data_IF_463704568005
#
_entry.id   IF_463704568005
#
_cell.length_a   1.000
_cell.length_b   1.000
_cell.length_c   1.000
_cell.angle_alpha   90.00
_cell.angle_beta   90.00
_cell.angle_gamma   90.00
#
_symmetry.space_group_name_H-M   'P 1'
#
loop_
_entity.id
_entity.type
_entity.pdbx_description
1 polymer ?
#
# COMPACT_ATOMS: atom_id res chain seq x y z
N UNK A 1 12.07 13.68 3.68
CA UNK A 1 12.63 14.99 3.08
C UNK A 1 13.62 14.55 2.01
N UNK A 2 13.15 15.17 0.90
CA UNK A 2 14.06 15.00 -0.35
C UNK A 2 15.06 15.81 -0.59
N UNK A 3 16.21 15.87 -0.88
CA UNK A 3 17.66 16.57 -1.27
C UNK A 3 18.47 16.20 -2.75
N UNK A 4 18.15 17.68 -3.45
CA UNK A 4 18.78 16.86 -4.46
C UNK A 4 20.28 17.64 -4.54
N UNK A 5 20.99 16.68 -5.05
CA UNK A 5 22.69 16.94 -5.23
C UNK A 5 22.75 17.71 -6.63
N UNK A 6 23.18 18.75 -6.23
CA UNK A 6 23.50 19.12 -7.76
C UNK A 6 25.09 19.06 -8.25
N UNK A 7 26.04 18.79 -7.74
CA UNK A 7 27.50 17.97 -7.99
C UNK A 7 27.11 16.75 -8.95
N UNK A 8 26.10 15.78 -8.39
CA UNK A 8 25.82 14.51 -8.92
C UNK A 8 24.88 14.14 -9.74
N UNK A 9 23.73 15.28 -9.51
CA UNK A 9 22.76 14.89 -10.31
C UNK A 9 21.72 14.30 -9.46
N UNK A 10 21.87 13.33 -8.84
CA UNK A 10 20.96 13.09 -8.05
C UNK A 10 20.30 13.17 -6.85
N UNK A 11 19.18 12.18 -6.66
CA UNK A 11 18.00 12.79 -5.62
C UNK A 11 17.99 11.82 -4.34
N UNK A 12 17.64 12.42 -3.80
CA UNK A 12 17.78 11.40 -2.05
C UNK A 12 16.39 11.73 -1.27
N UNK A 13 15.97 10.98 -0.72
CA UNK A 13 15.26 10.89 0.92
C UNK A 13 16.16 10.65 1.82
N UNK A 14 15.73 11.27 3.18
CA UNK A 14 16.02 10.92 4.18
C UNK A 14 15.27 9.71 5.04
N UNK A 15 16.26 8.81 5.61
CA UNK A 15 15.56 7.92 6.63
C UNK A 15 15.26 8.94 7.85
N UNK A 16 14.80 7.51 8.86
CA UNK A 16 14.70 7.62 10.36
C UNK A 16 15.79 8.31 10.87
N UNK A 17 17.26 7.91 10.26
CA UNK A 17 18.50 8.39 10.56
C UNK A 17 19.12 9.76 10.07
N UNK A 18 18.12 10.43 9.31
CA UNK A 18 19.00 11.49 8.50
C UNK A 18 19.62 12.38 9.32
N UNK A 19 19.46 12.08 10.59
CA UNK A 19 20.46 13.45 11.22
C UNK A 19 22.13 13.12 11.64
N UNK A 20 22.18 11.37 11.72
CA UNK A 20 23.20 10.74 11.38
C UNK A 20 23.64 10.80 9.65
N UNK A 21 22.79 11.76 8.85
CA UNK A 21 23.49 11.76 7.26
C UNK A 21 22.69 10.42 6.53
N UNK A 22 21.89 9.78 7.32
CA UNK A 22 21.39 8.83 6.47
C UNK A 22 20.61 8.70 5.61
N UNK A 23 20.59 8.43 4.33
CA UNK A 23 19.90 8.81 2.70
C UNK A 23 19.73 7.37 1.74
N UNK A 24 18.55 7.42 1.22
CA UNK A 24 18.32 6.50 -0.02
C UNK A 24 18.21 7.37 -1.25
N UNK A 25 19.02 6.76 -2.40
CA UNK A 25 18.89 7.52 -3.79
C UNK A 25 17.24 7.22 -4.09
N UNK A 26 16.95 8.26 -4.77
CA UNK A 26 15.27 8.41 -4.96
C UNK A 26 15.21 6.93 -6.20
N UNK A 27 16.13 7.67 -7.26
CA UNK A 27 16.22 6.76 -8.51
C UNK A 27 17.46 5.96 -8.73
N UNK A 28 17.63 5.24 -9.63
CA UNK A 28 18.85 4.20 -9.45
C UNK A 28 20.27 4.58 -10.13
N UNK A 29 21.26 4.82 -9.63
CA UNK A 29 22.10 5.84 -9.95
C UNK A 29 22.53 5.98 -11.63
N UNK A 30 22.29 4.39 -11.90
CA UNK A 30 22.74 4.03 -13.43
C UNK A 30 21.77 4.56 -14.56
N UNK A 31 20.72 5.28 -14.03
CA UNK A 31 19.44 5.96 -14.73
C UNK A 31 20.12 7.55 -15.27
N UNK A 32 21.04 7.99 -14.33
CA UNK A 32 21.43 9.50 -13.90
C UNK A 32 22.75 9.51 -15.44
N UNK A 33 22.46 10.83 -16.44
CA UNK A 33 23.54 11.22 -17.14
C UNK A 33 23.91 12.21 -17.16
N UNK A 34 24.90 12.65 -16.01
CA UNK A 34 25.70 14.30 -15.83
C UNK A 34 26.38 14.72 -16.78
N UNK A 35 26.69 14.38 -18.11
CA UNK A 35 28.22 14.06 -18.55
C UNK A 35 27.21 14.84 -20.16
N UNK A 36 27.71 15.92 -20.69
CA UNK A 36 27.18 16.08 -21.92
C UNK A 36 27.95 15.66 -22.51
N UNK A 37 27.40 14.62 -23.18
CA UNK A 37 27.91 13.67 -24.57
C UNK A 37 27.82 14.34 -26.00
N UNK A 38 28.55 14.52 -26.87
CA UNK A 38 28.76 15.98 -27.98
C UNK A 38 27.21 15.21 -29.11
N UNK A 39 26.77 14.02 -28.65
CA UNK A 39 25.87 13.26 -29.23
C UNK A 39 24.99 13.26 -28.92
N UNK A 40 24.54 13.50 -27.66
CA UNK A 40 23.03 13.02 -26.69
C UNK A 40 22.89 14.10 -26.04
N UNK A 41 21.71 14.80 -26.57
CA UNK A 41 20.83 16.04 -25.86
C UNK A 41 20.13 16.46 -24.86
N UNK A 42 20.46 15.41 -23.97
CA UNK A 42 19.43 15.40 -22.82
C UNK A 42 20.07 15.27 -21.73
N UNK A 43 20.89 16.11 -20.94
CA UNK A 43 20.91 15.60 -19.53
C UNK A 43 19.71 15.21 -18.53
N UNK A 44 20.00 14.08 -17.83
CA UNK A 44 18.82 13.15 -16.91
C UNK A 44 19.25 13.01 -15.77
N UNK A 45 18.95 14.68 -15.26
CA UNK A 45 18.88 14.49 -13.47
C UNK A 45 17.85 13.40 -12.84
N UNK A 46 18.44 12.98 -11.59
CA UNK A 46 17.33 12.13 -11.30
C UNK A 46 15.91 13.07 -10.95
N UNK A 47 15.65 14.29 -10.89
CA UNK A 47 14.37 15.10 -10.09
C UNK A 47 13.46 14.90 -11.39
N UNK A 48 13.98 15.07 -12.14
CA UNK A 48 13.10 14.50 -13.75
C UNK A 48 12.96 13.57 -14.16
N UNK A 49 13.30 12.30 -13.68
CA UNK A 49 13.39 10.67 -14.23
C UNK A 49 11.96 10.82 -12.59
N UNK A 50 12.40 10.70 -11.66
CA UNK A 50 11.16 11.12 -10.52
C UNK A 50 10.46 11.17 -10.87
N UNK A 51 10.07 12.45 -11.22
CA UNK A 51 8.51 13.16 -11.77
C UNK A 51 8.13 12.65 -12.81
N UNK A 52 9.04 12.22 -13.87
CA UNK A 52 8.44 11.20 -15.60
C UNK A 52 8.05 10.18 -14.77
N UNK A 53 8.47 9.39 -13.81
CA UNK A 53 7.92 8.04 -13.30
C UNK A 53 6.84 8.03 -12.52
N UNK A 54 7.06 9.09 -11.90
CA UNK A 54 5.47 9.65 -11.44
C UNK A 54 4.12 9.85 -12.44
N UNK A 55 4.59 10.52 -13.43
CA UNK A 55 3.55 10.74 -14.23
C UNK A 55 3.44 9.78 -15.08
N UNK A 56 4.22 9.08 -15.32
CA UNK A 56 4.30 7.51 -16.20
C UNK A 56 3.06 6.84 -15.18
N UNK A 57 3.16 6.77 -13.93
CA UNK A 57 2.29 5.91 -12.93
C UNK A 57 1.00 5.99 -12.76
N UNK A 58 0.72 7.57 -13.26
CA UNK A 58 -0.64 8.18 -13.06
C UNK A 58 -1.25 7.81 -14.80
N UNK A 59 -0.49 8.11 -15.16
CA UNK A 59 -0.69 8.23 -16.68
C UNK A 59 -1.30 6.43 -17.00
N UNK A 60 -0.58 6.05 -16.57
CA UNK A 60 -1.07 4.05 -17.29
C UNK A 60 -1.90 3.54 -15.83
N UNK A 61 -2.18 4.26 -14.62
CA UNK A 61 -3.57 4.16 -14.02
C UNK A 61 -2.61 3.07 -12.69
N UNK A 62 -1.33 2.98 -12.47
CA UNK A 62 -0.74 2.46 -11.83
C UNK A 62 -1.03 3.20 -10.18
N UNK A 63 -1.27 4.50 -10.26
CA UNK A 63 -1.35 5.17 -8.63
C UNK A 63 -2.96 6.03 -9.56
N UNK A 64 -3.73 6.66 -8.69
CA UNK A 64 -4.66 7.26 -8.82
C UNK A 64 -4.94 8.40 -7.95
N UNK A 65 -5.31 9.25 -8.39
CA UNK A 65 -5.42 10.64 -7.19
C UNK A 65 -6.77 9.81 -6.13
N UNK A 66 -6.81 10.29 -4.96
CA UNK A 66 -7.57 10.12 -4.07
C UNK A 66 -7.75 11.63 -4.21
N UNK A 67 -8.89 11.55 -3.83
CA UNK A 67 -10.32 12.84 -3.51
C UNK A 67 -10.64 12.72 -2.09
N UNK A 68 -10.25 13.38 -1.04
CA UNK A 68 -10.91 13.62 0.28
C UNK A 68 -11.45 14.83 0.24
N UNK A 69 -12.28 14.95 0.54
CA UNK A 69 -13.44 16.29 0.62
C UNK A 69 -12.98 17.22 -0.35
N UNK A 70 -12.39 18.21 -0.51
CA UNK A 70 -12.34 19.37 -1.17
C UNK A 70 -10.82 18.74 -1.86
N UNK A 71 -9.56 18.00 -0.82
CA UNK A 71 -8.39 17.60 -1.35
C UNK A 71 -8.33 16.43 -2.36
N UNK A 72 -7.27 16.92 -3.48
CA UNK A 72 -6.87 15.96 -4.83
C UNK A 72 -5.71 15.57 -4.05
N UNK A 73 -5.00 14.49 -3.81
CA UNK A 73 -3.40 14.49 -3.50
C UNK A 73 -3.23 12.92 -4.77
N UNK A 74 -2.07 12.45 -5.00
CA UNK A 74 -1.51 11.50 -5.57
C UNK A 74 -1.42 10.18 -4.75
N UNK A 75 -2.28 9.06 -4.47
CA UNK A 75 -1.83 8.29 -3.85
C UNK A 75 -1.18 7.19 -4.25
N UNK A 76 -0.17 7.01 -3.61
CA UNK A 76 1.15 6.75 -4.09
C UNK A 76 1.04 4.50 -4.02
N UNK A 77 -0.07 4.39 -3.55
CA UNK A 77 -0.21 3.08 -3.45
C UNK A 77 -0.48 2.32 -4.74
N UNK A 78 -0.61 1.26 -5.33
CA UNK A 78 -0.31 0.55 -5.81
C UNK A 78 -2.02 0.31 -6.53
N UNK A 79 -2.56 0.00 -7.67
CA UNK A 79 -3.96 -0.12 -8.27
C UNK A 79 -4.01 -1.37 -9.19
N UNK A 80 -2.86 -1.89 -9.40
CA UNK A 80 -3.07 -3.11 -10.33
C UNK A 80 -1.87 -4.03 -10.19
N UNK A 81 -2.16 -5.26 -10.43
CA UNK A 81 -0.99 -6.08 -10.51
C UNK A 81 0.08 -6.23 -10.81
N UNK A 82 1.45 -6.69 -10.43
CA UNK A 82 1.41 -6.88 -9.30
C UNK A 82 1.37 -7.03 -8.05
N UNK A 83 1.40 -5.39 -8.01
CA UNK A 83 1.83 -4.39 -6.48
C UNK A 83 0.15 -4.40 -5.87
N UNK A 84 -0.45 -4.76 -6.64
CA UNK A 84 -1.83 -4.82 -5.53
C UNK A 84 -2.59 -5.93 -6.01
N UNK A 85 -2.88 -6.77 -4.81
CA UNK A 85 -3.75 -7.87 -4.72
C UNK A 85 -5.24 -7.56 -4.42
N UNK A 86 -5.93 -8.34 -5.42
CA UNK A 86 -7.55 -7.94 -5.12
C UNK A 86 -8.27 -9.66 -4.48
N UNK A 87 -8.92 -9.70 -4.01
CA UNK A 87 -9.83 -10.74 -3.60
C UNK A 87 -11.62 -10.66 -3.18
N UNK A 88 -12.49 -11.15 -3.93
CA UNK A 88 -13.94 -11.04 -3.49
C UNK A 88 -14.29 -12.48 -3.00
N UNK A 89 -14.80 -12.38 -1.82
CA UNK A 89 -15.36 -13.38 -0.92
C UNK A 89 -16.83 -12.98 -0.76
N UNK A 90 -17.93 -13.94 -0.98
CA UNK A 90 -19.25 -13.68 -0.70
C UNK A 90 -19.48 -12.15 -1.12
N UNK A 91 -19.04 -11.51 -2.27
CA UNK A 91 -19.79 -10.03 -2.37
C UNK A 91 -19.09 -9.21 -2.01
N UNK A 92 -18.16 -9.29 -1.26
CA UNK A 92 -17.07 -7.89 -0.50
C UNK A 92 -15.81 -8.09 -1.67
N UNK A 93 -15.62 -6.79 -1.61
CA UNK A 93 -13.94 -6.87 -2.70
C UNK A 93 -13.12 -6.55 -1.56
N UNK A 94 -12.20 -6.95 -1.62
CA UNK A 94 -10.89 -6.14 -0.76
C UNK A 94 -9.30 -6.13 -1.81
N UNK A 95 -8.95 -4.80 -2.23
CA UNK A 95 -7.86 -4.55 -2.32
C UNK A 95 -6.79 -4.02 -1.73
N UNK A 96 -5.50 -4.55 -1.79
CA UNK A 96 -4.40 -4.46 -1.21
C UNK A 96 -3.23 -4.02 -1.80
N UNK A 97 -2.70 -3.40 -1.35
CA UNK A 97 -0.90 -2.89 -1.78
C UNK A 97 -0.28 -2.23 -0.73
N UNK A 98 0.69 -2.21 -1.39
CA UNK A 98 1.98 -1.62 0.12
C UNK A 98 3.00 -0.25 -0.95
N UNK A 99 3.16 0.48 0.17
CA UNK A 99 4.63 1.15 -0.34
C UNK A 99 5.52 1.11 1.02
N UNK A 100 6.61 1.06 0.32
CA UNK A 100 7.95 1.50 1.19
C UNK A 100 8.19 3.01 1.75
N UNK A 101 8.32 3.48 2.94
CA UNK A 101 8.70 4.38 3.96
C UNK A 101 9.35 4.49 3.96
N UNK A 102 10.57 5.29 3.66
CA UNK A 102 12.10 5.74 4.01
C UNK A 102 12.09 6.34 5.26
N UNK A 103 11.44 7.55 5.34
CA UNK A 103 11.07 8.18 6.83
C UNK A 103 11.16 7.52 8.08
N UNK A 104 10.42 6.37 7.84
CA UNK A 104 10.18 5.46 8.90
C UNK A 104 11.49 4.32 8.88
N UNK A 105 12.47 3.97 7.99
CA UNK A 105 13.19 2.85 8.34
C UNK A 105 14.62 3.44 8.89
N UNK A 106 15.28 2.19 8.91
CA UNK A 106 16.52 2.40 9.26
C UNK A 106 17.60 1.04 9.28
N UNK A 107 18.01 1.68 8.15
CA UNK A 107 18.81 0.55 7.33
C UNK A 107 20.01 -0.03 8.15
N UNK A 108 21.06 0.88 9.03
CA UNK A 108 21.44 0.03 10.24
C UNK A 108 20.95 -0.90 10.77
N UNK A 109 19.89 -0.77 11.37
CA UNK A 109 19.53 -1.95 12.46
C UNK A 109 19.03 -2.75 11.14
N UNK A 110 19.13 -3.87 12.44
CA UNK A 110 19.17 -5.32 12.06
C UNK A 110 17.71 -5.78 11.84
N UNK A 111 16.72 -5.60 12.84
CA UNK A 111 15.38 -5.38 13.12
C UNK A 111 14.70 -4.51 13.00
N UNK A 112 13.36 -4.46 12.44
CA UNK A 112 12.71 -3.71 11.81
C UNK A 112 12.94 -2.42 10.79
N UNK A 113 14.11 -2.57 10.06
CA UNK A 113 15.10 -2.00 9.31
C UNK A 113 14.22 -1.64 7.70
N UNK A 114 13.13 -1.89 7.61
CA UNK A 114 12.12 -1.52 6.10
C UNK A 114 11.06 -1.10 7.08
N UNK A 115 10.26 -0.03 7.15
CA UNK A 115 9.19 0.53 7.28
C UNK A 115 8.15 0.28 5.55
N UNK A 116 7.09 -0.47 5.64
CA UNK A 116 5.95 -0.58 5.12
C UNK A 116 4.52 0.22 4.97
N UNK A 117 4.20 1.27 4.24
CA UNK A 117 2.45 1.18 4.26
C UNK A 117 2.00 0.69 3.88
N UNK A 118 0.85 0.37 4.10
CA UNK A 118 -0.46 -0.94 3.19
C UNK A 118 -1.43 0.49 2.98
N UNK A 119 -2.40 0.17 2.07
CA UNK A 119 -3.70 0.70 2.05
C UNK A 119 -4.38 -0.37 1.57
N UNK A 120 -5.70 -0.77 2.68
CA UNK A 120 -7.02 -1.94 2.30
C UNK A 120 -8.07 -1.04 1.90
N UNK A 121 -8.61 -1.36 0.80
CA UNK A 121 -9.81 -0.52 0.00
C UNK A 121 -10.59 -2.08 -0.15
N UNK A 122 -11.62 -1.42 0.75
CA UNK A 122 -12.96 -2.67 0.50
C UNK A 122 -14.29 -2.24 0.07
N UNK A 123 -15.13 -2.42 -0.81
CA UNK A 123 -16.38 -2.62 -1.08
C UNK A 123 -17.22 -3.31 -1.11
N UNK A 124 -18.47 -3.40 -1.04
CA UNK A 124 -19.64 -4.37 -1.23
C UNK A 124 -20.01 -4.09 -2.70
N UNK A 125 -19.88 -5.21 -3.64
CA UNK A 125 -20.24 -5.39 -5.23
C UNK A 125 -21.92 -5.01 -4.72
N UNK A 126 -22.24 -4.94 -6.20
CA UNK A 126 -23.81 -4.04 -6.43
C UNK A 126 -25.01 -5.50 -5.55
N UNK A 127 -24.33 -6.59 -6.29
CA UNK A 127 -25.05 -8.10 -5.81
C UNK A 127 -25.12 -7.77 -4.04
N UNK A 128 -24.52 -7.36 -3.47
CA UNK A 128 -24.46 -7.65 -2.25
C UNK A 128 -23.88 -8.60 -1.14
N UNK A 129 -24.00 -8.96 -0.30
CA UNK A 129 -23.28 -10.05 0.39
C UNK A 129 -24.26 -11.57 0.21
N UNK A 130 -23.80 -12.76 -0.26
CA UNK A 130 -24.30 -13.97 -0.49
C UNK A 130 -24.07 -15.06 0.61
N UNK A 131 -24.43 -15.01 2.11
CA UNK A 131 -24.20 -15.91 2.16
C UNK A 131 -25.11 -17.31 2.51
N UNK A 132 -24.61 -18.39 2.23
CA UNK A 132 -25.32 -19.99 2.06
C UNK A 132 -26.88 -19.53 1.54
N UNK A 133 -26.40 -19.15 0.44
CA UNK A 133 -27.41 -18.76 -0.95
C UNK A 133 -28.46 -17.85 -0.34
N UNK A 134 -28.58 -16.67 0.47
CA UNK A 134 -29.27 -15.92 1.12
C UNK A 134 -28.79 -14.44 1.06
N UNK A 135 -29.56 -13.90 0.09
CA UNK A 135 -28.43 -11.97 -0.06
C UNK A 135 -28.86 -11.18 0.90
N UNK A 136 -28.02 -10.47 1.35
CA UNK A 136 -27.85 -8.76 2.20
C UNK A 136 -27.52 -7.81 1.43
N UNK A 137 -28.27 -7.05 2.30
CA UNK A 137 -27.53 -5.08 1.30
C UNK A 137 -26.70 -5.01 2.18
N UNK A 138 -26.21 -5.33 3.05
CA UNK A 138 -24.84 -4.87 3.47
C UNK A 138 -24.01 -5.77 4.57
N UNK A 139 -23.14 -5.73 4.93
CA UNK A 139 -22.58 -6.29 5.74
C UNK A 139 -21.46 -5.55 6.24
N UNK A 140 -21.13 -5.80 7.99
CA UNK A 140 -20.08 -4.99 8.89
C UNK A 140 -18.81 -5.88 8.98
N UNK A 141 -17.76 -5.32 9.04
CA UNK A 141 -16.42 -5.56 9.52
C UNK A 141 -16.74 -5.98 11.26
N UNK A 142 -16.16 -6.98 12.01
CA UNK A 142 -15.93 -7.01 13.28
C UNK A 142 -14.32 -7.69 13.59
N UNK A 143 -13.75 -8.17 12.92
CA UNK A 143 -12.23 -8.92 13.44
C UNK A 143 -11.59 -8.79 11.76
N UNK A 144 -10.43 -8.64 12.42
CA UNK A 144 -9.04 -9.32 11.30
C UNK A 144 -8.07 -10.29 11.64
N UNK A 145 -7.58 -10.93 11.10
CA UNK A 145 -6.45 -11.83 11.28
C UNK A 145 -5.81 -11.39 9.97
N UNK A 146 -4.16 -11.02 10.29
CA UNK A 146 -3.33 -11.06 9.57
C UNK A 146 -1.96 -12.41 9.68
N UNK A 147 -1.18 -12.79 8.32
CA UNK A 147 -0.40 -12.83 8.59
C UNK A 147 0.70 -12.20 7.78
N UNK A 148 2.12 -11.92 8.57
CA UNK A 148 3.29 -10.74 7.64
C UNK A 148 4.16 -11.71 7.72
N UNK A 149 4.84 -11.48 6.83
CA UNK A 149 6.20 -12.03 6.02
C UNK A 149 7.42 -12.01 5.89
N UNK A 150 8.19 -11.88 6.15
CA UNK A 150 9.69 -11.60 5.55
C UNK A 150 10.57 -13.09 4.75
N UNK A 151 10.96 -12.54 3.38
CA UNK A 151 10.98 -13.63 2.71
C UNK A 151 10.73 -14.83 3.16
N UNK A 152 9.36 -14.97 2.94
CA UNK A 152 8.25 -15.72 2.70
C UNK A 152 8.21 -16.76 4.02
N UNK A 153 9.05 -16.02 5.31
CA UNK A 153 8.79 -16.70 6.79
C UNK A 153 7.92 -16.12 7.42
N UNK A 154 7.07 -16.90 8.07
CA UNK A 154 6.08 -16.20 9.24
C UNK A 154 7.28 -15.12 10.11
N UNK A 155 6.62 -13.85 10.15
CA UNK A 155 7.05 -12.91 11.07
C UNK A 155 6.51 -12.65 12.02
N UNK A 156 5.08 -12.36 11.84
CA UNK A 156 3.81 -12.09 12.07
C UNK A 156 2.38 -12.50 12.12
N UNK A 157 1.69 -12.80 13.03
CA UNK A 157 0.16 -13.48 13.10
C UNK A 157 -0.31 -12.94 13.97
N UNK A 158 -1.23 -11.97 13.83
CA UNK A 158 -2.12 -10.98 14.51
C UNK A 158 -3.34 -10.84 14.13
N UNK A 159 -4.03 -10.77 15.27
CA UNK A 159 -5.67 -11.25 15.48
C UNK A 159 -6.09 -9.93 15.81
N UNK A 160 -7.32 -8.68 15.71
CA UNK A 160 -7.83 -8.43 16.52
C UNK A 160 -9.22 -7.84 15.97
N UNK A 161 -9.86 -7.36 16.53
CA UNK A 161 -11.00 -6.41 16.36
C UNK A 161 -10.61 -5.63 15.52
N UNK A 162 -11.57 -5.14 14.74
CA UNK A 162 -12.04 -3.86 13.76
C UNK A 162 -10.86 -3.64 13.00
N UNK A 163 -10.58 -2.42 12.20
CA UNK A 163 -9.44 -2.11 11.63
C UNK A 163 -9.45 -0.44 11.95
N UNK A 164 -8.16 -0.50 12.43
CA UNK A 164 -7.73 0.72 12.96
C UNK A 164 -8.66 2.08 14.23
N UNK A 165 -9.66 0.41 14.71
CA UNK A 165 -10.38 1.37 15.83
C UNK A 165 -11.50 1.36 15.15
N UNK A 166 -11.90 1.16 14.18
CA UNK A 166 -13.40 0.55 13.07
C UNK A 166 -13.95 -0.05 12.52
N UNK A 167 -15.03 -0.12 12.61
CA UNK A 167 -16.15 -1.24 12.43
C UNK A 167 -16.52 -0.44 11.21
N UNK A 168 -16.30 -0.77 10.01
CA UNK A 168 -16.83 0.00 8.44
C UNK A 168 -18.04 -1.35 8.05
N UNK A 169 -18.98 -0.54 8.09
CA UNK A 169 -20.51 -1.04 7.54
C UNK A 169 -20.52 -0.70 5.92
N UNK A 170 -20.51 -1.85 5.13
CA UNK A 170 -20.54 -1.66 3.51
C UNK A 170 -21.69 -2.22 2.91
N UNK A 171 -22.25 -0.94 2.26
CA UNK A 171 -23.18 -0.99 1.31
C UNK A 171 -22.96 -1.02 -0.26
N UNK A 172 -23.71 -1.62 -1.13
CA UNK A 172 -23.64 -1.90 -2.26
C UNK A 172 -23.76 -0.26 -3.05
N UNK A 173 -22.79 0.25 -3.82
CA UNK A 173 -22.77 1.28 -4.48
C UNK A 173 -22.41 2.34 -3.36
N UNK A 174 -22.12 2.15 -2.17
CA UNK A 174 -21.14 3.39 -1.52
C UNK A 174 -19.88 3.55 -1.64
N UNK A 175 -19.20 4.68 -1.29
CA UNK A 175 -17.60 4.57 -1.55
C UNK A 175 -16.68 3.82 -0.88
N UNK A 176 -16.06 3.13 -1.52
CA UNK A 176 -15.13 2.32 -0.59
C UNK A 176 -14.29 2.77 0.69
N UNK A 177 -14.38 1.91 1.51
CA UNK A 177 -13.93 2.44 2.94
C UNK A 177 -12.09 1.88 2.69
N UNK A 178 -11.35 2.78 2.53
CA UNK A 178 -10.38 3.12 2.46
C UNK A 178 -9.38 3.21 3.95
N UNK A 179 -8.58 2.65 4.61
CA UNK A 179 -8.06 2.58 5.86
C UNK A 179 -6.08 2.00 5.35
N UNK A 180 -5.46 2.76 5.94
CA UNK A 180 -4.04 2.70 5.70
C UNK A 180 -3.14 2.38 6.81
N UNK A 181 -2.42 1.41 7.45
CA UNK A 181 -1.88 0.83 8.44
C UNK A 181 -0.12 0.86 7.77
N UNK A 182 0.80 0.38 8.96
CA UNK A 182 2.10 0.25 8.44
C UNK A 182 2.73 -0.88 9.54
N UNK A 183 3.87 -1.60 8.78
CA UNK A 183 4.90 -2.94 9.37
C UNK A 183 5.92 -2.63 9.34
N UNK A 184 6.56 -2.91 10.32
CA UNK A 184 8.35 -2.95 9.71
C UNK A 184 8.38 -4.54 9.37
N UNK A 185 9.71 -4.40 8.90
CA UNK A 185 10.51 -6.10 8.63
C UNK A 185 11.81 -5.73 8.31
N UNK A 186 12.30 -6.75 9.00
CA UNK A 186 13.48 -7.07 8.34
C UNK A 186 14.41 -7.17 7.05
N UNK A 187 13.78 -7.28 6.10
CA UNK A 187 13.77 -7.75 5.30
C UNK A 187 13.39 -7.38 4.06
N UNK A 188 13.96 -6.58 2.83
CA UNK A 188 13.56 -5.92 1.43
C UNK A 188 12.42 -6.13 0.80
N UNK A 189 12.10 -7.80 1.16
CA UNK A 189 11.24 -8.39 0.60
C UNK A 189 10.38 -9.05 1.71
N UNK A 190 8.72 -8.40 1.33
CA UNK A 190 7.79 -9.57 2.23
C UNK A 190 6.18 -9.67 1.76
N UNK A 191 5.19 -10.01 2.36
CA UNK A 191 4.28 -10.16 2.31
C UNK A 191 2.94 -10.23 3.20
N UNK A 192 2.22 -9.46 3.02
CA UNK A 192 0.89 -9.36 4.44
C UNK A 192 -0.24 -10.27 3.20
N UNK A 193 -0.67 -10.98 4.09
CA UNK A 193 -2.15 -11.68 3.61
C UNK A 193 -2.99 -12.27 5.27
N UNK A 194 -4.16 -12.62 4.88
CA UNK A 194 -5.41 -12.39 5.88
C UNK A 194 -6.78 -12.46 5.73
N UNK A 195 -7.21 -12.59 6.88
CA UNK A 195 -8.54 -12.48 6.21
C UNK A 195 -9.61 -11.26 7.10
N UNK A 196 -10.44 -10.68 6.43
CA UNK A 196 -11.86 -9.86 7.60
C UNK A 196 -12.90 -10.68 7.88
N UNK A 197 -13.55 -11.19 9.01
CA UNK A 197 -14.88 -11.13 9.37
C UNK A 197 -15.74 -10.33 9.51
N UNK A 198 -16.62 -10.67 8.40
CA UNK A 198 -18.02 -9.51 8.85
C UNK A 198 -19.00 -10.57 8.98
N UNK A 199 -20.06 -9.78 9.43
CA UNK A 199 -21.59 -10.17 9.61
C UNK A 199 -22.33 -9.43 8.71
N UNK A 200 -23.31 -10.29 8.62
CA UNK A 200 -24.63 -9.88 7.39
C UNK A 200 -25.00 -8.67 8.35
N UNK A 201 -25.71 -7.51 7.72
CA UNK A 201 -26.39 -6.39 8.56
C UNK A 201 -25.18 -5.56 9.17
N UNK A 202 -25.42 -5.01 10.20
CA UNK A 202 -25.16 -4.76 11.73
C UNK A 202 -24.57 -4.99 12.51
N UNK A 203 -23.34 -4.90 13.49
CA UNK A 203 -22.64 -5.62 14.50
C UNK A 203 -24.04 -5.41 15.96
N UNK A 204 -24.78 -4.39 15.89
CA UNK A 204 -25.73 -4.60 17.09
C UNK A 204 -27.17 -5.62 16.58
N UNK A 205 -26.94 -5.78 15.55
CA UNK A 205 -27.99 -6.32 14.99
C UNK A 205 -27.97 -7.55 13.37
N UNK A 206 -27.45 -8.49 13.76
CA UNK A 206 -26.59 -9.17 12.91
C UNK A 206 -28.02 -10.01 12.23
N UNK A 207 -28.19 -10.33 10.87
CA UNK A 207 -29.40 -11.16 10.22
C UNK A 207 -28.60 -11.53 9.66
N UNK A 208 -27.48 -12.38 10.20
CA UNK A 208 -26.68 -13.77 9.56
C UNK A 208 -25.37 -14.31 10.21
N UNK A 209 -25.14 -15.75 10.56
CA UNK A 209 -23.50 -15.76 10.77
C UNK A 209 -22.63 -14.90 10.18
N UNK A 210 -21.69 -15.08 10.76
CA UNK A 210 -20.28 -14.52 10.47
C UNK A 210 -19.48 -15.28 9.44
N UNK A 211 -19.00 -14.37 8.63
CA UNK A 211 -18.24 -14.77 7.17
C UNK A 211 -17.13 -14.62 7.11
N UNK A 212 -15.58 -15.22 7.31
CA UNK A 212 -14.57 -14.39 6.35
C UNK A 212 -14.72 -14.20 5.13
N UNK A 213 -13.75 -12.92 4.77
CA UNK A 213 -13.69 -12.56 3.95
C UNK A 213 -11.90 -12.54 3.39
N UNK A 214 -11.84 -12.95 2.43
CA UNK A 214 -9.96 -13.39 2.11
C UNK A 214 -9.42 -11.72 1.75
N UNK A 215 -8.21 -11.76 2.72
CA UNK A 215 -7.03 -10.37 1.69
C UNK A 215 -6.09 -11.16 1.23
N UNK A 216 -5.84 -11.56 -0.15
CA UNK A 216 -5.54 -12.22 -0.98
C UNK A 216 -3.62 -11.52 -0.73
N UNK A 217 -2.73 -12.10 -0.82
CA UNK A 217 -1.29 -11.88 -0.57
C UNK A 217 -1.05 -10.92 -1.38
N UNK A 218 -0.58 -9.70 -0.17
CA UNK A 218 -0.06 -8.81 -1.36
C UNK A 218 1.45 -8.21 -0.87
N UNK A 219 2.71 -8.18 -1.90
CA UNK A 219 4.05 -7.65 -1.88
C UNK A 219 4.14 -6.48 -1.18
N UNK A 220 5.19 -6.37 -0.33
CA UNK A 220 5.58 -5.24 0.48
C UNK A 220 7.12 -5.28 -0.11
N UNK A 221 7.34 -4.86 -1.37
CA UNK A 221 8.41 -5.05 -2.27
C UNK A 221 9.38 -3.38 -1.71
N UNK A 222 10.49 -3.09 -2.02
CA UNK A 222 11.71 -2.16 -1.78
C UNK A 222 11.06 -1.73 -3.31
N UNK A 223 11.23 -0.85 -3.69
CA UNK A 223 10.69 -0.56 -5.43
C UNK A 223 12.10 0.27 -5.85
N UNK A 224 12.33 0.04 -7.28
CA UNK A 224 13.30 0.77 -7.98
C UNK A 224 13.31 2.08 -7.61
N UNK A 225 12.20 2.88 -7.64
CA UNK A 225 12.43 4.63 -6.92
C UNK A 225 11.97 4.69 -6.08
N UNK A 226 12.41 5.35 -5.19
CA UNK A 226 11.70 5.88 -3.73
C UNK A 226 11.03 7.55 -3.90
N UNK A 227 9.61 7.00 -3.32
CA UNK A 227 8.50 8.01 -3.50
C UNK A 227 8.16 8.55 -2.04
#
# INVERSE_FOLDING_TARGET
>A
MFFLNCTNGQLYVGTKNLTDGEMIPCVPNALISSVPDSRSSQQQDAMLLWLEEHGRRLENGIIKLREEGKFRSISLFPEELPLCSTAVTNGVKVRASAVFVPEMSDLQHESDKYWFAYSIRMSLLPEGCIINGMFFSSCQLYWRHWIIRANDVVEADVDGEAVIGKFPLLRPGEREFVYESCTPLPSSLGSVEGAFTFVPGRLEDPKGSPFEVEVARFPLPLPDYIF
#
